data_IF_131050343435
#
_entry.id   IF_131050343435
#
_cell.length_a   1.000
_cell.length_b   1.000
_cell.length_c   1.000
_cell.angle_alpha   90.00
_cell.angle_beta   90.00
_cell.angle_gamma   90.00
#
_symmetry.space_group_name_H-M   'P 1'
#
loop_
_entity.id
_entity.type
_entity.pdbx_description
1 polymer ?
#
# COMPACT_ATOMS: atom_id res chain seq x y z
N UNK A 1 -14.97 -7.47 -25.85
CA UNK A 1 -14.35 -6.44 -24.96
C UNK A 1 -15.27 -5.47 -24.15
N UNK A 2 -16.38 -5.13 -24.17
CA UNK A 2 -17.24 -4.77 -23.06
C UNK A 2 -17.61 -5.38 -21.88
N UNK A 3 -17.18 -6.55 -21.69
CA UNK A 3 -17.92 -7.59 -20.59
C UNK A 3 -16.53 -7.34 -19.39
N UNK A 4 -15.50 -7.66 -20.29
CA UNK A 4 -14.35 -7.90 -19.42
C UNK A 4 -13.77 -6.41 -18.85
N UNK A 5 -14.30 -5.46 -19.71
CA UNK A 5 -13.73 -3.85 -19.15
C UNK A 5 -14.59 -3.17 -17.95
N UNK A 6 -16.01 -3.79 -17.87
CA UNK A 6 -16.67 -3.73 -16.62
C UNK A 6 -16.23 -4.52 -15.51
N UNK A 7 -16.05 -5.74 -15.89
CA UNK A 7 -15.19 -6.40 -14.17
C UNK A 7 -14.20 -6.15 -13.82
N UNK A 8 -13.44 -6.24 -14.62
CA UNK A 8 -11.54 -5.38 -14.56
C UNK A 8 -11.84 -4.15 -13.98
N UNK A 9 -12.54 -3.60 -14.54
CA UNK A 9 -12.96 -1.65 -14.01
C UNK A 9 -13.41 -1.89 -12.42
N UNK A 10 -14.32 -2.92 -12.73
CA UNK A 10 -15.21 -3.11 -10.66
C UNK A 10 -13.73 -3.88 -10.03
N UNK A 11 -13.49 -4.87 -10.34
CA UNK A 11 -11.99 -5.41 -9.58
C UNK A 11 -10.80 -4.21 -9.04
N UNK A 12 -10.29 -3.85 -10.26
CA UNK A 12 -9.66 -2.81 -10.05
C UNK A 12 -9.77 -1.51 -9.30
N UNK A 13 -10.98 -0.98 -8.99
CA UNK A 13 -11.62 0.21 -8.21
C UNK A 13 -11.43 -0.39 -7.09
N UNK A 14 -11.82 -1.42 -6.54
CA UNK A 14 -11.78 -1.75 -5.21
C UNK A 14 -10.54 -2.30 -5.00
N UNK A 15 -9.95 -2.95 -5.58
CA UNK A 15 -8.49 -2.70 -5.66
C UNK A 15 -7.62 -1.80 -5.24
N UNK A 16 -8.04 -0.89 -6.12
CA UNK A 16 -7.16 0.65 -5.79
C UNK A 16 -7.99 1.07 -4.38
N UNK A 17 -8.99 1.24 -4.27
CA UNK A 17 -9.38 1.41 -3.08
C UNK A 17 -8.88 1.30 -2.18
N UNK A 18 -8.85 -0.20 -2.18
CA UNK A 18 -7.94 -1.00 -0.77
C UNK A 18 -6.83 -0.64 -0.53
N UNK A 19 -5.82 -0.46 -1.59
CA UNK A 19 -4.02 -0.17 -1.87
C UNK A 19 -3.99 1.29 -1.01
N UNK A 20 -5.05 2.26 -1.89
CA UNK A 20 -4.96 3.31 -1.16
C UNK A 20 -5.35 3.72 0.34
N UNK A 21 -6.20 3.48 0.97
CA UNK A 21 -7.14 3.24 1.89
C UNK A 21 -5.73 2.20 3.17
N UNK A 22 -5.08 1.15 2.43
CA UNK A 22 -3.99 0.72 3.55
C UNK A 22 -2.71 1.71 3.53
N UNK A 23 -2.54 2.19 2.57
CA UNK A 23 -1.48 3.08 2.28
C UNK A 23 -1.54 4.71 3.42
N UNK A 24 -2.86 4.90 3.58
CA UNK A 24 -3.17 6.11 3.94
C UNK A 24 -3.40 5.65 5.37
N UNK A 25 -3.59 4.72 5.97
CA UNK A 25 -3.32 3.88 7.29
C UNK A 25 -2.05 3.63 7.91
N UNK A 26 -1.64 3.31 7.03
CA UNK A 26 0.09 2.76 7.31
C UNK A 26 0.71 4.17 7.91
N UNK A 27 0.78 5.15 6.70
CA UNK A 27 0.79 6.54 6.94
C UNK A 27 0.97 7.39 8.06
N UNK A 28 -0.46 7.15 8.34
CA UNK A 28 -0.99 7.60 9.64
C UNK A 28 -0.78 7.14 11.10
N UNK A 29 -0.35 5.67 10.92
CA UNK A 29 0.18 4.78 11.67
C UNK A 29 1.63 5.21 12.30
N UNK A 30 2.17 5.89 11.48
CA UNK A 30 4.03 6.40 11.06
C UNK A 30 4.09 7.97 11.82
N UNK A 31 3.10 8.37 11.24
CA UNK A 31 2.98 9.99 12.17
C UNK A 31 2.52 9.92 13.41
N UNK A 32 1.36 8.66 13.90
CA UNK A 32 1.19 8.85 15.36
C UNK A 32 2.26 8.38 15.64
N UNK A 33 3.18 7.16 15.85
CA UNK A 33 4.50 6.36 15.93
C UNK A 33 5.54 7.49 16.47
N UNK A 34 6.06 8.34 15.66
CA UNK A 34 6.83 9.41 15.79
C UNK A 34 6.18 10.32 16.56
N UNK A 35 5.07 10.75 17.30
CA UNK A 35 4.97 11.78 18.25
C UNK A 35 4.63 10.44 19.43
N UNK A 36 5.00 9.35 19.47
CA UNK A 36 4.95 8.83 20.65
C UNK A 36 6.67 9.06 21.35
N UNK A 37 6.60 9.13 22.60
CA UNK A 37 8.43 8.80 23.09
C UNK A 37 8.71 7.24 22.95
N UNK A 38 9.80 6.95 22.44
CA UNK A 38 10.20 5.78 21.84
C UNK A 38 10.35 5.56 23.64
N UNK A 39 10.02 4.15 23.71
CA UNK A 39 10.32 2.90 24.81
C UNK A 39 11.59 2.93 25.37
N UNK A 40 11.96 3.21 25.97
CA UNK A 40 13.44 3.54 25.82
C UNK A 40 14.31 1.89 26.02
N UNK A 41 15.20 1.52 25.00
CA UNK A 41 15.39 0.53 24.89
C UNK A 41 16.21 0.16 26.13
N UNK A 42 15.18 -0.78 26.88
CA UNK A 42 15.79 -1.31 28.01
C UNK A 42 17.28 -1.63 27.78
N UNK A 43 17.65 -1.03 29.52
CA UNK A 43 19.47 -1.23 28.85
C UNK A 43 19.75 -2.67 28.88
N UNK A 44 20.36 -3.16 27.93
CA UNK A 44 21.12 -4.32 28.24
C UNK A 44 21.46 -4.69 29.69
N UNK A 45 20.48 -5.62 30.40
CA UNK A 45 20.82 -5.47 31.81
C UNK A 45 22.43 -6.07 31.65
N UNK A 46 23.50 -5.54 32.63
CA UNK A 46 25.17 -5.83 32.48
C UNK A 46 24.29 -7.01 33.33
N UNK A 47 24.77 -8.11 32.37
CA UNK A 47 24.97 -9.07 33.53
C UNK A 47 23.55 -10.39 33.43
N UNK A 48 22.78 -10.08 32.28
CA UNK A 48 21.65 -11.48 31.96
C UNK A 48 22.78 -12.27 31.20
N UNK A 49 22.48 -13.56 31.58
CA UNK A 49 23.41 -14.66 31.07
C UNK A 49 22.67 -14.77 29.39
N UNK A 50 23.27 -14.35 28.61
CA UNK A 50 23.25 -14.58 27.02
C UNK A 50 23.47 -15.91 27.27
N UNK A 51 22.11 -16.70 27.01
CA UNK A 51 22.19 -18.21 26.46
C UNK A 51 22.74 -18.44 25.37
N UNK A 52 24.29 -18.78 25.77
CA UNK A 52 25.34 -19.24 24.14
C UNK A 52 23.82 -20.54 23.65
N UNK A 53 23.26 -20.09 22.62
CA UNK A 53 22.97 -20.42 21.57
C UNK A 53 24.00 -21.36 20.59
N UNK A 54 25.05 -21.71 21.26
CA UNK A 54 25.64 -22.61 20.20
C UNK A 54 26.36 -22.11 19.68
N UNK A 55 27.90 -22.29 19.33
CA UNK A 55 29.48 -22.11 18.24
C UNK A 55 28.53 -22.78 17.06
N UNK A 56 27.83 -22.14 15.80
CA UNK A 56 28.47 -22.16 14.98
C UNK A 56 30.13 -21.61 14.57
N UNK A 57 30.79 -21.71 13.41
CA UNK A 57 32.44 -21.51 13.32
C UNK A 57 32.72 -20.43 13.76
N UNK A 58 34.49 -20.04 14.45
CA UNK A 58 35.02 -18.49 15.15
C UNK A 58 34.92 -17.91 13.32
N UNK A 59 35.42 -16.71 13.51
CA UNK A 59 35.06 -15.75 13.26
C UNK A 59 36.25 -15.45 12.36
N UNK A 60 35.92 -16.06 11.17
CA UNK A 60 36.91 -16.27 9.54
C UNK A 60 36.51 -15.80 8.87
N UNK A 61 36.95 -14.63 8.37
CA UNK A 61 37.09 -14.17 6.95
C UNK A 61 36.18 -13.11 6.24
N UNK A 62 36.34 -11.64 6.52
CA UNK A 62 36.22 -11.02 5.30
C UNK A 62 34.48 -11.56 4.40
N UNK A 63 33.64 -10.49 4.13
CA UNK A 63 32.65 -10.87 3.92
C UNK A 63 31.97 -9.21 3.63
N UNK A 64 32.58 -8.59 3.17
CA UNK A 64 31.56 -7.35 2.40
C UNK A 64 30.26 -7.40 2.28
N UNK A 65 29.33 -7.12 3.08
CA UNK A 65 28.14 -7.48 2.71
C UNK A 65 28.20 -7.63 1.25
N UNK A 66 27.52 -8.65 0.89
CA UNK A 66 27.55 -8.81 -0.86
C UNK A 66 27.28 -7.45 -1.36
N UNK A 67 28.01 -6.77 -2.42
CA UNK A 67 27.67 -5.53 -3.18
C UNK A 67 26.29 -5.66 -3.37
N UNK A 68 25.75 -4.93 -2.95
CA UNK A 68 23.77 -4.95 -2.94
C UNK A 68 23.90 -5.13 -4.65
N UNK A 69 23.14 -6.00 -5.17
CA UNK A 69 22.76 -6.09 -6.20
C UNK A 69 22.16 -4.66 -6.87
N UNK A 70 22.53 -4.39 -7.85
CA UNK A 70 22.35 -3.29 -8.36
C UNK A 70 20.70 -3.15 -8.20
N UNK A 71 19.94 -4.00 -8.31
CA UNK A 71 18.30 -4.17 -8.13
C UNK A 71 17.97 -4.04 -6.91
N UNK A 72 18.59 -4.58 -5.91
CA UNK A 72 18.37 -3.99 -4.42
C UNK A 72 18.95 -2.86 -4.20
N UNK A 73 19.77 -2.17 -4.20
CA UNK A 73 19.91 -0.37 -4.32
C UNK A 73 18.33 0.18 -5.01
N UNK A 74 18.16 -0.20 -6.20
CA UNK A 74 17.17 0.69 -7.02
C UNK A 74 15.72 0.35 -6.28
N UNK A 75 15.54 -0.80 -5.68
CA UNK A 75 13.69 -1.32 -4.96
C UNK A 75 14.32 -0.50 -3.57
N UNK A 76 15.16 -0.36 -3.02
CA UNK A 76 15.81 0.78 -1.78
C UNK A 76 15.25 1.90 -1.59
N UNK A 77 15.99 2.91 -2.67
CA UNK A 77 15.90 3.60 -3.51
C UNK A 77 14.06 4.52 -3.47
N UNK A 78 13.26 3.02 -4.34
CA UNK A 78 12.10 3.37 -4.72
C UNK A 78 11.35 3.56 -3.49
N UNK A 79 11.42 2.51 -2.32
CA UNK A 79 11.00 2.32 -0.93
C UNK A 79 10.83 3.92 -0.07
N UNK A 80 12.04 4.26 -0.11
CA UNK A 80 11.57 5.98 0.38
C UNK A 80 11.83 6.42 -0.22
N UNK A 81 11.60 6.75 -1.75
CA UNK A 81 11.07 7.81 -2.19
C UNK A 81 9.51 7.88 -2.42
N UNK A 82 8.84 6.67 -1.85
CA UNK A 82 7.73 5.68 -2.32
C UNK A 82 7.27 6.19 -0.68
N UNK A 83 7.77 6.32 0.38
CA UNK A 83 7.85 6.50 1.80
C UNK A 83 7.01 7.93 2.09
N UNK A 84 8.06 8.76 1.07
CA UNK A 84 8.28 10.21 1.26
C UNK A 84 9.24 10.74 2.17
N UNK A 85 9.82 9.97 3.05
CA UNK A 85 10.85 9.93 4.25
C UNK A 85 12.20 10.55 3.61
N UNK A 86 12.28 10.53 2.27
CA UNK A 86 13.57 11.25 2.01
C UNK A 86 13.54 12.86 2.09
N UNK A 87 12.50 13.49 2.13
CA UNK A 87 11.84 14.28 2.11
C UNK A 87 11.25 14.89 3.25
N UNK A 88 11.56 14.38 4.44
CA UNK A 88 10.97 14.32 6.09
C UNK A 88 9.67 14.68 5.99
N UNK A 89 8.93 15.71 7.26
CA UNK A 89 8.00 15.99 7.43
C UNK A 89 6.78 16.24 5.98
N UNK A 90 7.46 17.08 5.27
CA UNK A 90 6.93 17.63 4.02
C UNK A 90 6.70 16.43 3.32
N UNK A 91 6.94 15.50 2.78
CA UNK A 91 7.29 14.51 1.65
C UNK A 91 6.07 13.61 2.33
N UNK A 92 6.21 13.24 3.61
CA UNK A 92 5.18 12.52 4.64
C UNK A 92 3.69 13.03 4.52
N UNK A 93 3.76 14.45 4.99
CA UNK A 93 2.45 15.04 4.53
C UNK A 93 1.98 14.45 3.26
N UNK A 94 2.31 15.31 2.06
CA UNK A 94 2.49 15.20 0.70
C UNK A 94 1.98 13.54 0.17
N UNK A 95 2.61 12.59 0.53
CA UNK A 95 2.22 11.48 0.45
C UNK A 95 1.08 11.26 0.99
N UNK A 96 0.62 11.30 2.38
CA UNK A 96 -0.74 11.27 2.87
C UNK A 96 -2.12 11.86 2.13
N UNK A 97 -1.64 13.29 1.29
CA UNK A 97 -2.53 13.59 0.60
C UNK A 97 -3.00 13.27 -0.48
N UNK A 98 -1.81 12.60 -1.23
CA UNK A 98 -1.89 12.12 -2.45
C UNK A 98 -2.70 10.25 -2.34
N UNK A 99 -2.48 9.93 -1.09
CA UNK A 99 -3.00 8.38 -0.31
C UNK A 99 -4.64 9.03 -0.84
N UNK A 100 -5.12 9.99 0.11
CA UNK A 100 -6.24 10.56 0.56
C UNK A 100 -7.07 10.89 -0.71
N UNK A 101 -6.32 11.64 -1.71
CA UNK A 101 -6.77 12.21 -3.02
C UNK A 101 -7.12 10.69 -3.85
N UNK A 102 -6.35 9.71 -3.88
CA UNK A 102 -6.48 8.66 -4.46
C UNK A 102 -7.88 7.75 -3.50
N UNK A 103 -8.23 7.81 -2.70
CA UNK A 103 -9.20 7.81 -2.06
C UNK A 103 -10.31 7.94 -2.48
N UNK A 104 -10.47 9.29 -2.18
CA UNK A 104 -11.40 10.12 -3.06
C UNK A 104 -11.52 10.45 -4.15
N UNK A 105 -10.84 10.29 -5.26
CA UNK A 105 -11.01 9.37 -6.62
C UNK A 105 -11.67 8.17 -7.35
N UNK A 106 -11.38 7.43 -6.36
CA UNK A 106 -11.28 5.87 -6.44
C UNK A 106 -13.10 5.72 -5.82
N UNK A 107 -13.41 6.00 -4.85
CA UNK A 107 -14.97 6.59 -4.34
C UNK A 107 -15.50 6.95 -5.38
N UNK A 108 -15.40 8.23 -6.04
CA UNK A 108 -15.99 9.09 -6.78
C UNK A 108 -16.27 8.53 -8.19
N UNK A 109 -15.08 8.19 -8.57
CA UNK A 109 -15.06 6.93 -9.86
C UNK A 109 -16.07 6.20 -9.82
N UNK A 110 -15.65 5.17 -8.72
CA UNK A 110 -16.44 4.11 -8.45
C UNK A 110 -18.34 4.17 -8.64
N UNK A 111 -18.52 5.37 -7.99
CA UNK A 111 -19.51 5.82 -7.18
C UNK A 111 -20.80 6.38 -9.13
N UNK A 112 -19.91 6.82 -9.57
CA UNK A 112 -20.30 7.73 -11.10
C UNK A 112 -20.17 6.16 -11.79
N UNK A 113 -19.60 5.17 -12.33
CA UNK A 113 -19.84 4.57 -12.43
C UNK A 113 -21.06 3.66 -12.22
N UNK A 114 -21.38 3.66 -10.75
CA UNK A 114 -22.88 2.60 -9.97
C UNK A 114 -24.11 3.87 -11.18
N UNK A 115 -23.65 4.99 -11.03
CA UNK A 115 -24.49 6.36 -11.15
C UNK A 115 -25.57 5.69 -13.03
N UNK A 116 -23.85 5.77 -13.32
CA UNK A 116 -24.50 5.33 -15.20
C UNK A 116 -24.64 3.90 -15.42
N UNK A 117 -24.37 3.19 -14.60
CA UNK A 117 -24.74 1.93 -14.81
C UNK A 117 -26.30 1.51 -14.87
N UNK A 118 -26.85 2.18 -13.30
CA UNK A 118 -28.25 2.21 -12.89
C UNK A 118 -28.97 2.79 -13.76
N UNK A 119 -28.82 4.53 -14.56
CA UNK A 119 -29.16 5.18 -15.58
C UNK A 119 -29.62 4.05 -16.80
N UNK A 120 -28.36 3.42 -16.96
CA UNK A 120 -28.38 2.81 -18.27
C UNK A 120 -29.97 1.49 -17.66
N UNK A 121 -29.36 0.98 -16.92
CA UNK A 121 -30.69 -0.62 -16.44
C UNK A 121 -31.63 0.59 -16.66
N UNK A 122 -32.15 1.32 -16.09
CA UNK A 122 -33.69 2.46 -15.80
C UNK A 122 -34.27 2.75 -17.11
N UNK A 123 -33.13 2.67 -18.31
CA UNK A 123 -33.89 3.32 -19.42
C UNK A 123 -34.44 1.63 -20.15
N UNK A 124 -34.11 0.62 -19.59
CA UNK A 124 -34.15 -0.82 -20.24
C UNK A 124 -35.87 -0.92 -19.96
N UNK A 125 -36.80 -1.18 -21.22
CA UNK A 125 -38.32 -1.84 -21.22
C UNK A 125 -38.47 -2.75 -20.25
N UNK A 126 -37.91 -4.25 -20.47
CA UNK A 126 -37.57 -5.51 -19.87
C UNK A 126 -36.85 -5.93 -19.17
N UNK A 127 -36.67 -6.83 -18.28
CA UNK A 127 -35.79 -7.45 -17.50
C UNK A 127 -35.23 -8.51 -18.46
N UNK A 128 -35.54 -9.17 -19.47
CA UNK A 128 -34.77 -9.96 -20.66
C UNK A 128 -34.07 -8.77 -21.17
N UNK A 129 -34.45 -7.67 -21.34
CA UNK A 129 -33.21 -6.81 -21.86
C UNK A 129 -32.26 -6.48 -21.24
N UNK A 130 -32.73 -6.57 -19.83
CA UNK A 130 -31.66 -6.07 -18.58
C UNK A 130 -30.29 -7.31 -18.77
N UNK A 131 -31.01 -8.61 -18.83
CA UNK A 131 -30.09 -9.75 -19.24
C UNK A 131 -29.08 -9.68 -20.54
N UNK A 132 -29.82 -9.43 -21.44
CA UNK A 132 -29.43 -9.17 -22.77
C UNK A 132 -27.74 -8.26 -22.83
N UNK A 133 -28.32 -7.31 -22.51
CA UNK A 133 -27.14 -6.20 -21.95
C UNK A 133 -26.30 -6.11 -21.01
N UNK A 134 -26.69 -7.01 -19.74
CA UNK A 134 -25.55 -7.48 -19.20
C UNK A 134 -24.55 -8.92 -19.77
N UNK A 135 -25.13 -9.51 -20.44
CA UNK A 135 -24.45 -11.00 -21.27
C UNK A 135 -23.93 -11.49 -22.53
N UNK A 136 -24.29 -10.09 -23.28
CA UNK A 136 -23.59 -9.64 -24.95
C UNK A 136 -22.44 -8.76 -24.74
#
# INVERSE_FOLDING_TARGET
MRKWHRWTSVLFGLFMLWIAVTGVVVQGGRIYAQGQPRPAAAPAAPGAPQVREREGPPPAAAGQRPPQSRLRQVIHFVTELHSGEQFGIVGMVLSLLSGAALVFFSVSGMWMYVQLYTGRLKRLPNPTARERFFWR
#
